data_IF_887445884489
#
_entry.id   IF_887445884489
#
_cell.length_a   1.000
_cell.length_b   1.000
_cell.length_c   1.000
_cell.angle_alpha   90.00
_cell.angle_beta   90.00
_cell.angle_gamma   90.00
#
_symmetry.space_group_name_H-M   'P 1'
#
loop_
_entity.id
_entity.type
_entity.pdbx_description
1 polymer ?
#
# COMPACT_ATOMS: atom_id res chain seq x y z
N UNK A 1 -11.05 18.16 0.99
CA UNK A 1 -10.64 16.56 2.06
C UNK A 1 -10.05 16.28 2.01
N UNK A 2 -8.86 16.03 1.25
CA UNK A 2 -7.86 15.53 1.51
C UNK A 2 -6.80 16.13 2.61
N UNK A 3 -6.67 17.29 2.71
CA UNK A 3 -6.08 17.69 4.10
C UNK A 3 -6.99 17.24 5.19
N UNK A 4 -8.14 17.43 5.31
CA UNK A 4 -8.62 16.37 6.56
C UNK A 4 -8.83 15.45 6.80
N UNK A 5 -8.25 14.38 5.74
CA UNK A 5 -8.09 13.18 5.87
C UNK A 5 -6.79 12.95 6.10
N UNK A 6 -5.84 13.80 6.26
CA UNK A 6 -4.23 13.88 6.70
C UNK A 6 -4.43 14.34 8.00
N UNK A 7 -4.73 15.37 8.67
CA UNK A 7 -4.73 15.86 9.47
C UNK A 7 -5.68 14.94 10.79
N UNK A 8 -6.30 14.48 10.12
CA UNK A 8 -7.49 13.41 10.92
C UNK A 8 -6.79 12.20 11.47
N UNK A 9 -5.60 11.66 10.45
CA UNK A 9 -4.86 10.57 10.64
C UNK A 9 -3.59 10.81 11.63
N UNK A 10 -3.02 12.52 10.63
CA UNK A 10 -2.02 12.38 12.12
C UNK A 10 -2.11 12.84 13.24
N UNK A 11 -3.50 12.80 13.40
CA UNK A 11 -4.13 13.39 15.03
C UNK A 11 -4.06 12.33 15.64
N UNK A 12 -4.27 11.09 14.93
CA UNK A 12 -4.27 9.38 15.60
C UNK A 12 -3.13 8.53 15.71
N UNK A 13 -2.73 8.69 14.19
CA UNK A 13 -1.42 7.95 14.02
C UNK A 13 -0.11 8.15 14.54
N UNK A 14 -0.16 9.99 14.05
CA UNK A 14 1.38 10.09 14.09
C UNK A 14 1.94 10.25 15.66
N UNK A 15 2.69 9.71 15.81
CA UNK A 15 3.76 9.93 17.23
C UNK A 15 3.77 11.24 17.83
N UNK A 16 4.28 11.92 16.43
CA UNK A 16 4.76 13.55 16.71
C UNK A 16 3.66 14.19 17.25
N UNK A 17 2.26 13.87 16.95
CA UNK A 17 1.32 15.14 17.00
C UNK A 17 -0.05 14.33 17.93
N UNK A 18 0.06 13.35 18.53
CA UNK A 18 -0.75 12.21 19.02
C UNK A 18 -0.50 12.74 20.41
N UNK A 19 -1.67 13.27 21.24
CA UNK A 19 -1.79 13.72 22.52
C UNK A 19 -0.71 12.38 23.28
N UNK A 20 -0.74 11.74 23.08
CA UNK A 20 0.02 10.40 24.19
C UNK A 20 1.88 10.55 23.49
N UNK A 21 1.98 11.99 22.67
CA UNK A 21 3.58 12.25 22.67
C UNK A 21 4.77 12.23 23.80
N UNK A 22 3.87 12.86 24.82
CA UNK A 22 4.72 12.74 26.04
C UNK A 22 4.90 11.87 26.92
N UNK A 23 4.84 10.41 26.68
CA UNK A 23 5.60 9.33 26.72
C UNK A 23 6.80 9.19 25.41
N UNK A 24 7.87 8.92 26.47
CA UNK A 24 8.91 8.90 25.27
C UNK A 24 9.04 7.51 24.66
N UNK A 25 8.55 6.55 25.09
CA UNK A 25 8.28 4.78 24.92
C UNK A 25 7.33 4.64 23.58
N UNK A 26 7.76 4.61 22.34
CA UNK A 26 7.10 4.09 21.16
C UNK A 26 6.31 2.41 21.28
N UNK A 27 6.91 1.67 22.07
CA UNK A 27 5.80 0.39 22.57
C UNK A 27 5.05 0.87 23.29
N UNK A 28 5.16 1.73 24.40
CA UNK A 28 3.93 1.69 25.75
C UNK A 28 3.00 2.62 24.96
N UNK A 29 3.50 3.65 23.79
CA UNK A 29 2.34 4.30 23.38
C UNK A 29 1.72 2.70 22.12
N UNK A 30 1.81 2.30 21.49
CA UNK A 30 1.54 1.07 21.06
C UNK A 30 0.52 0.49 21.56
N UNK A 31 0.95 0.06 22.90
CA UNK A 31 0.40 -0.95 23.75
C UNK A 31 -1.43 -0.03 24.21
N UNK A 32 -0.55 1.05 24.66
CA UNK A 32 -2.05 1.81 24.81
C UNK A 32 -2.81 2.17 24.09
N UNK A 33 -2.78 2.48 22.58
CA UNK A 33 -3.10 2.65 21.68
C UNK A 33 -4.46 0.98 21.19
N UNK A 34 -3.30 0.01 21.64
CA UNK A 34 -3.84 -1.49 21.58
C UNK A 34 -5.17 -1.61 22.77
N UNK A 35 -4.41 -1.34 23.51
CA UNK A 35 -5.57 -1.57 25.03
C UNK A 35 -6.86 -0.80 24.68
N UNK A 36 -6.79 0.35 23.96
CA UNK A 36 -8.07 1.21 23.79
C UNK A 36 -8.37 0.53 22.68
N UNK A 37 -8.04 0.16 21.66
CA UNK A 37 -8.82 -0.50 20.31
C UNK A 37 -9.44 -2.17 21.21
N UNK A 38 -9.22 -2.30 21.99
CA UNK A 38 -9.09 -3.67 22.77
C UNK A 38 -10.27 -3.67 23.48
N UNK A 39 -10.40 -2.42 24.33
CA UNK A 39 -11.90 -1.78 25.32
C UNK A 39 -12.86 -1.24 24.35
N UNK A 40 -13.34 -1.06 22.73
CA UNK A 40 -14.17 -0.50 22.23
C UNK A 40 -14.40 -2.22 21.57
N UNK A 41 -13.39 -3.24 21.28
CA UNK A 41 -13.92 -4.62 20.92
C UNK A 41 -14.33 -5.11 21.67
N UNK A 42 -14.52 -5.23 23.10
CA UNK A 42 -15.09 -5.80 24.16
C UNK A 42 -16.73 -5.09 24.24
N UNK A 43 -16.52 -3.45 23.84
CA UNK A 43 -17.79 -3.11 24.24
C UNK A 43 -18.50 -3.75 22.98
N UNK A 44 -18.05 -3.93 21.94
CA UNK A 44 -19.26 -4.25 20.78
C UNK A 44 -19.67 -5.79 20.74
N UNK A 45 -18.46 -6.35 21.34
CA UNK A 45 -18.86 -7.58 21.73
C UNK A 45 -20.39 -8.10 22.72
N UNK A 46 -20.18 -7.00 23.50
CA UNK A 46 -21.44 -7.12 24.93
C UNK A 46 -22.77 -6.87 24.16
N UNK A 47 -22.67 -5.52 23.25
CA UNK A 47 -23.79 -4.96 21.92
C UNK A 47 -24.33 -6.20 21.17
N UNK A 48 -23.17 -7.27 20.73
CA UNK A 48 -24.05 -8.66 19.78
C UNK A 48 -24.16 -9.46 20.67
N UNK A 49 -23.52 -9.90 22.33
CA UNK A 49 -24.20 -11.05 22.82
C UNK A 49 -23.80 -12.36 22.87
N UNK A 50 -22.76 -12.64 21.52
CA UNK A 50 -22.85 -13.74 21.00
C UNK A 50 -21.21 -13.97 21.02
N UNK A 51 -20.57 -14.92 21.69
CA UNK A 51 -19.19 -14.88 21.98
C UNK A 51 -18.81 -15.49 20.63
N UNK A 52 -19.81 -16.19 19.53
CA UNK A 52 -18.83 -16.83 18.10
C UNK A 52 -18.97 -15.78 17.15
N UNK A 53 -20.16 -15.01 17.18
CA UNK A 53 -20.55 -13.71 16.71
C UNK A 53 -19.41 -12.85 16.61
N UNK A 54 -18.66 -12.69 18.05
CA UNK A 54 -18.09 -11.81 18.12
C UNK A 54 -16.44 -12.49 17.83
N UNK A 55 -16.23 -13.47 17.92
CA UNK A 55 -14.58 -14.29 17.32
C UNK A 55 -14.65 -14.40 15.94
N UNK A 56 -15.84 -13.94 14.93
CA UNK A 56 -15.61 -14.29 13.36
C UNK A 56 -15.51 -12.45 13.46
N UNK A 57 -15.87 -11.70 14.32
CA UNK A 57 -15.75 -10.58 13.83
C UNK A 57 -14.73 -9.69 14.04
N UNK A 58 -13.67 -10.47 15.21
CA UNK A 58 -12.56 -9.97 15.21
C UNK A 58 -11.26 -10.74 14.73
N UNK A 59 -11.64 -11.43 13.93
CA UNK A 59 -11.21 -11.99 12.59
C UNK A 59 -11.22 -11.01 11.62
N UNK A 60 -12.20 -10.73 11.17
CA UNK A 60 -12.24 -10.20 9.84
C UNK A 60 -12.16 -8.87 10.15
N UNK A 61 -11.80 -7.72 11.36
CA UNK A 61 -11.46 -6.55 11.55
C UNK A 61 -9.76 -7.14 11.46
N UNK A 62 -9.12 -7.64 12.28
CA UNK A 62 -7.72 -8.13 11.96
C UNK A 62 -7.09 -8.14 10.38
N UNK A 63 -8.00 -8.76 9.70
CA UNK A 63 -7.82 -8.98 8.24
C UNK A 63 -7.66 -7.90 7.61
N UNK A 64 -9.17 -6.71 7.84
CA UNK A 64 -9.28 -5.89 7.06
C UNK A 64 -8.01 -4.57 7.34
N UNK A 65 -7.61 -4.77 8.98
CA UNK A 65 -6.73 -3.59 9.28
C UNK A 65 -5.01 -4.05 8.26
N UNK A 66 -5.06 -5.39 8.60
CA UNK A 66 -3.87 -5.89 7.82
C UNK A 66 -3.52 -5.73 6.07
N UNK A 67 -5.55 -5.89 5.55
CA UNK A 67 -5.10 -5.43 4.20
C UNK A 67 -4.83 -4.29 3.95
N UNK A 68 -5.21 -2.78 4.43
CA UNK A 68 -4.97 -1.86 4.61
C UNK A 68 -3.82 -1.42 4.62
N UNK A 69 -2.93 -1.86 5.61
CA UNK A 69 -1.29 -1.84 6.09
C UNK A 69 -0.92 -2.11 5.42
N UNK A 70 -0.81 -3.45 4.21
CA UNK A 70 0.03 -4.00 3.21
C UNK A 70 -0.14 -2.75 2.28
N UNK A 71 -1.20 -1.99 2.01
CA UNK A 71 -1.74 -1.22 0.64
C UNK A 71 -0.57 0.17 0.67
N UNK A 72 -1.18 0.85 2.21
CA UNK A 72 -0.45 1.45 2.65
C UNK A 72 1.23 1.37 2.36
N UNK A 73 1.73 0.37 2.96
CA UNK A 73 3.10 -0.63 3.14
C UNK A 73 3.46 -0.72 1.05
N UNK A 74 2.32 -0.80 0.43
CA UNK A 74 2.63 -0.97 -1.07
C UNK A 74 2.95 0.40 -1.96
N UNK A 75 2.31 1.41 -1.48
CA UNK A 75 1.96 2.66 -1.65
C UNK A 75 3.33 2.99 -1.19
N UNK A 76 3.52 3.17 -0.32
CA UNK A 76 4.76 3.65 0.56
C UNK A 76 6.56 3.35 -0.26
N UNK A 77 5.98 1.79 -0.39
CA UNK A 77 7.32 1.04 -1.02
C UNK A 77 7.46 1.62 -2.57
N UNK A 78 6.41 1.71 -2.75
CA UNK A 78 6.64 2.07 -4.61
C UNK A 78 6.95 3.60 -4.74
N UNK A 79 6.85 4.73 -4.01
CA UNK A 79 7.81 6.01 -3.59
C UNK A 79 8.96 6.12 -3.52
N UNK A 80 9.15 5.40 -2.04
CA UNK A 80 10.60 5.02 -1.90
C UNK A 80 11.42 4.08 -2.49
N UNK A 81 10.99 3.09 -2.73
CA UNK A 81 12.29 2.12 -3.74
C UNK A 81 11.25 1.51 -4.78
N UNK A 82 10.88 2.40 -5.96
CA UNK A 82 10.11 1.62 -7.09
C UNK A 82 10.92 0.35 -8.00
N UNK A 83 12.22 0.37 -7.61
CA UNK A 83 13.16 -1.18 -8.04
C UNK A 83 12.73 -2.39 -7.50
N UNK A 84 11.80 -2.13 -5.86
CA UNK A 84 11.33 -3.58 -4.96
C UNK A 84 10.32 -3.58 -5.70
N UNK A 85 9.77 -3.25 -6.86
CA UNK A 85 8.17 -4.26 -7.83
C UNK A 85 9.52 -4.45 -8.58
N UNK A 86 10.61 -4.65 -9.09
CA UNK A 86 11.23 -5.59 -10.38
C UNK A 86 11.21 -7.16 -10.86
N UNK A 87 10.81 -7.79 -9.25
CA UNK A 87 10.74 -8.86 -9.69
C UNK A 87 9.10 -9.13 -10.15
N UNK A 88 8.15 -7.99 -10.20
CA UNK A 88 7.11 -8.12 -11.13
C UNK A 88 7.08 -8.01 -12.30
N UNK A 89 8.05 -7.77 -12.85
CA UNK A 89 8.83 -7.02 -14.50
C UNK A 89 8.69 -8.95 -14.73
N UNK A 90 9.07 -10.19 -14.37
CA UNK A 90 8.99 -11.20 -14.97
C UNK A 90 7.16 -11.98 -15.07
N UNK A 91 6.31 -11.28 -14.42
CA UNK A 91 5.42 -12.02 -14.54
C UNK A 91 4.31 -10.85 -15.39
N UNK A 92 4.57 -10.06 -15.71
CA UNK A 92 3.58 -9.05 -17.12
C UNK A 92 4.23 -8.37 -17.41
N UNK A 93 5.77 -8.17 -17.91
CA UNK A 93 6.49 -7.46 -18.52
C UNK A 93 5.63 -6.46 -19.57
N UNK A 94 5.18 -5.36 -18.87
CA UNK A 94 4.82 -3.78 -20.00
C UNK A 94 5.73 -3.88 -20.68
N UNK A 95 6.34 -4.56 -21.68
CA UNK A 95 6.65 -4.19 -23.04
C UNK A 95 5.70 -3.59 -23.92
N UNK A 96 5.74 -2.43 -24.04
CA UNK A 96 5.07 -1.50 -25.29
C UNK A 96 5.29 -2.57 -26.50
N UNK A 97 4.27 -3.05 -26.91
CA UNK A 97 4.66 -3.37 -28.03
C UNK A 97 4.87 -2.79 -29.30
N UNK A 98 4.99 -1.52 -28.93
CA UNK A 98 5.56 -0.14 -30.24
C UNK A 98 7.32 -0.08 -29.41
N UNK A 99 7.72 -0.67 -28.71
CA UNK A 99 9.55 -1.15 -28.60
C UNK A 99 10.32 -1.98 -29.37
N UNK A 100 9.82 -2.08 -30.23
CA UNK A 100 10.98 -3.17 -31.13
C UNK A 100 12.29 -2.80 -31.56
N UNK A 101 13.21 -3.12 -30.97
CA UNK A 101 14.40 -2.74 -31.25
C UNK A 101 14.64 -3.09 -32.17
N UNK A 102 15.48 -2.23 -33.30
CA UNK A 102 15.62 -2.83 -34.57
C UNK A 102 14.67 -2.94 -35.62
N UNK A 103 13.51 -2.85 -35.22
CA UNK A 103 12.30 -2.85 -36.68
C UNK A 103 11.35 -1.95 -35.97
N UNK A 104 10.69 -1.55 -37.40
CA UNK A 104 9.10 -0.62 -37.04
C UNK A 104 8.32 -1.21 -37.86
N UNK A 105 7.04 -0.89 -37.91
CA UNK A 105 6.01 -1.72 -37.97
C UNK A 105 5.63 -0.61 -38.86
N UNK A 106 4.94 -0.54 -40.30
CA UNK A 106 4.42 0.03 -41.42
C UNK A 106 3.48 -0.67 -41.95
N UNK A 107 2.30 -0.32 -41.76
CA UNK A 107 0.93 -0.77 -42.49
C UNK A 107 1.36 -2.41 -42.63
N UNK A 108 1.53 -2.91 -41.07
CA UNK A 108 1.21 -4.05 -40.95
C UNK A 108 2.48 -4.89 -41.57
N UNK A 109 3.73 -4.31 -42.12
CA UNK A 109 5.01 -4.56 -42.59
C UNK A 109 6.16 -4.45 -41.75
N UNK A 110 6.69 -5.26 -41.07
CA UNK A 110 8.21 -5.34 -40.58
C UNK A 110 8.91 -4.73 -41.53
N UNK A 111 9.69 -3.46 -40.63
CA UNK A 111 11.00 -3.05 -41.71
C UNK A 111 11.87 -3.11 -40.52
N UNK A 112 13.05 -3.49 -41.19
CA UNK A 112 14.19 -3.56 -39.78
C UNK A 112 14.90 -2.08 -40.50
N UNK A 113 15.16 -1.57 -38.89
CA UNK A 113 16.21 -0.19 -38.99
C UNK A 113 18.08 -0.54 -39.79
N UNK A 114 18.07 0.53 -40.35
CA UNK A 114 19.90 0.62 -40.31
C UNK A 114 20.72 0.20 -39.66
N UNK A 115 21.76 -0.56 -39.47
CA UNK A 115 22.62 -0.63 -38.46
C UNK A 115 22.64 0.38 -37.88
N UNK A 116 23.13 0.33 -36.50
CA UNK A 116 22.96 1.29 -35.99
C UNK A 116 21.63 2.21 -35.57
N UNK A 117 20.70 1.97 -35.78
CA UNK A 117 19.19 2.70 -35.30
C UNK A 117 18.63 2.23 -34.49
N UNK A 118 18.48 2.57 -33.03
CA UNK A 118 17.79 1.96 -31.92
C UNK A 118 16.29 1.66 -32.33
N UNK A 119 15.77 2.57 -33.12
CA UNK A 119 14.66 3.00 -33.62
C UNK A 119 13.62 3.68 -31.86
N UNK A 120 13.51 4.43 -32.18
CA UNK A 120 11.63 4.94 -31.68
C UNK A 120 12.49 5.96 -30.66
N UNK A 121 11.80 6.92 -30.03
CA UNK A 121 12.11 8.16 -29.21
C UNK A 121 13.21 7.99 -28.37
N UNK A 122 14.11 8.62 -28.32
CA UNK A 122 15.22 8.76 -27.08
C UNK A 122 15.00 9.37 -25.88
N UNK A 123 14.85 8.73 -24.67
CA UNK A 123 15.72 9.18 -23.69
C UNK A 123 16.81 9.12 -23.39
#
# INVERSE_FOLDING_TARGET
MRNFIYDTWNGVMNSSINPLRHIDDLQVRHLVLQVLAWMWCIVFAFLVGSWTVFGISAVAHLLFIAAIVITVGTFTTARAAPHSFNFMKGWGSYHSLGRSRNAIWVDGKKIDLPKGDPGGEHE
#
